data_IF_755244072434
#
_entry.id   IF_755244072434
#
_cell.length_a   1.000
_cell.length_b   1.000
_cell.length_c   1.000
_cell.angle_alpha   90.00
_cell.angle_beta   90.00
_cell.angle_gamma   90.00
#
_symmetry.space_group_name_H-M   'P 1'
#
loop_
_entity.id
_entity.type
_entity.pdbx_description
1 polymer ?
#
# COMPACT_ATOMS: atom_id res chain seq x y z
N UNK A 1 34.73 -12.67 24.42
CA UNK A 1 33.65 -11.22 23.88
C UNK A 1 33.38 -11.88 21.99
N UNK A 2 32.40 -12.15 22.32
CA UNK A 2 32.06 -12.39 20.67
C UNK A 2 31.70 -11.31 19.92
N UNK A 3 32.32 -11.05 18.85
CA UNK A 3 32.29 -10.18 18.19
C UNK A 3 30.97 -10.44 17.13
N UNK A 4 30.01 -10.01 17.30
CA UNK A 4 28.93 -10.40 16.13
C UNK A 4 29.29 -9.89 14.73
N UNK A 5 29.40 -10.84 14.24
CA UNK A 5 29.57 -10.12 12.86
C UNK A 5 28.34 -9.60 12.10
N UNK A 6 27.88 -8.64 12.02
CA UNK A 6 27.08 -8.39 11.52
C UNK A 6 26.47 -8.88 9.91
N UNK A 7 25.20 -9.83 10.27
CA UNK A 7 25.27 -10.25 9.08
C UNK A 7 25.09 -9.56 7.85
N UNK A 8 25.74 -9.73 6.96
CA UNK A 8 25.64 -8.78 5.80
C UNK A 8 24.76 -9.52 5.07
N UNK A 9 23.59 -9.25 4.49
CA UNK A 9 23.19 -9.37 3.06
C UNK A 9 23.74 -9.27 1.94
N UNK A 10 23.19 -9.93 0.81
CA UNK A 10 23.78 -10.06 -0.55
C UNK A 10 23.10 -8.54 -1.13
N UNK A 11 23.48 -7.48 -2.13
CA UNK A 11 23.06 -6.84 -2.56
C UNK A 11 21.64 -7.00 -3.34
N UNK A 12 20.59 -6.01 -2.78
CA UNK A 12 19.45 -6.41 -3.10
C UNK A 12 18.72 -7.45 -1.82
N UNK A 13 19.13 -7.48 -0.62
CA UNK A 13 18.67 -8.05 0.33
C UNK A 13 18.91 -6.90 1.62
N UNK A 14 17.63 -7.19 2.39
CA UNK A 14 18.09 -6.46 3.99
C UNK A 14 17.69 -7.89 4.61
N UNK A 15 18.24 -7.46 6.34
CA UNK A 15 17.99 -8.20 7.16
C UNK A 15 17.11 -8.10 8.00
N UNK A 16 15.95 -8.82 7.58
CA UNK A 16 14.35 -8.94 8.30
C UNK A 16 15.08 -9.16 9.99
N UNK A 17 14.85 -8.21 11.09
CA UNK A 17 14.68 -8.41 12.43
C UNK A 17 13.62 -9.99 12.83
N UNK A 18 13.88 -10.67 13.69
CA UNK A 18 13.20 -11.72 14.57
C UNK A 18 11.89 -11.05 14.45
N UNK A 19 10.57 -12.10 14.43
CA UNK A 19 9.63 -11.46 15.70
C UNK A 19 8.88 -12.54 15.46
N UNK A 20 7.73 -12.47 16.98
CA UNK A 20 6.41 -13.43 16.84
C UNK A 20 4.98 -13.00 16.15
N UNK A 21 4.31 -13.97 15.28
CA UNK A 21 3.17 -13.89 14.72
C UNK A 21 2.62 -14.77 15.01
N UNK A 22 0.82 -14.53 15.67
CA UNK A 22 -0.20 -14.97 16.14
C UNK A 22 -0.73 -15.04 14.90
N UNK A 23 -0.80 -16.41 14.00
CA UNK A 23 -2.04 -16.62 13.33
C UNK A 23 -2.86 -17.91 13.58
N UNK A 24 -4.26 -17.54 13.71
CA UNK A 24 -5.63 -17.97 14.46
C UNK A 24 -5.17 -18.23 15.75
N UNK A 25 -4.99 -19.53 16.51
CA UNK A 25 -4.52 -20.18 17.94
C UNK A 25 -2.63 -19.91 17.82
N UNK A 26 -2.32 -20.12 16.90
CA UNK A 26 -0.81 -20.23 16.96
C UNK A 26 -0.06 -19.06 16.70
N UNK A 27 1.02 -18.75 17.72
CA UNK A 27 1.94 -18.28 17.94
C UNK A 27 3.43 -19.10 17.27
N UNK A 28 4.05 -18.36 16.03
CA UNK A 28 4.86 -18.81 14.92
C UNK A 28 5.87 -17.50 15.19
N UNK A 29 7.18 -18.23 15.85
CA UNK A 29 8.45 -17.46 15.77
C UNK A 29 9.25 -17.57 14.10
N UNK A 30 9.15 -16.08 14.38
CA UNK A 30 9.35 -16.08 12.68
C UNK A 30 11.49 -15.99 12.79
N UNK A 31 12.48 -16.13 12.29
CA UNK A 31 13.85 -16.24 12.93
C UNK A 31 14.33 -15.27 12.04
N UNK A 32 15.39 -14.46 12.53
CA UNK A 32 15.92 -13.34 11.38
C UNK A 32 16.53 -13.51 10.06
N UNK A 33 16.38 -13.30 9.39
CA UNK A 33 16.69 -13.97 8.15
C UNK A 33 16.96 -12.58 6.94
N UNK A 34 17.42 -13.09 5.76
CA UNK A 34 18.05 -12.13 4.66
C UNK A 34 16.84 -11.78 3.43
N UNK A 35 15.95 -11.00 3.52
CA UNK A 35 14.91 -11.08 2.70
C UNK A 35 15.14 -10.35 1.39
N UNK A 36 14.55 -10.23 0.35
CA UNK A 36 14.35 -9.65 -0.80
C UNK A 36 13.69 -7.78 -0.27
N UNK A 37 14.54 -6.93 -0.94
CA UNK A 37 14.87 -5.66 -0.04
C UNK A 37 13.43 -5.50 -1.51
N UNK A 38 11.66 -5.16 -1.32
CA UNK A 38 11.06 -4.32 -1.69
C UNK A 38 11.00 -2.52 -1.62
N UNK A 39 11.64 -2.06 -0.73
CA UNK A 39 11.90 -0.69 -0.71
C UNK A 39 13.11 -0.63 -2.26
N UNK A 40 13.45 1.07 -2.17
CA UNK A 40 14.83 1.19 -2.47
C UNK A 40 15.77 1.90 -1.31
N UNK A 41 16.60 0.94 -1.78
CA UNK A 41 17.50 2.13 -0.86
C UNK A 41 17.76 3.37 -0.04
N UNK A 42 17.85 3.36 0.75
CA UNK A 42 17.66 4.45 1.69
C UNK A 42 16.16 5.42 2.11
N UNK A 43 14.97 4.59 1.10
CA UNK A 43 14.20 4.74 1.28
C UNK A 43 13.25 4.28 2.67
N UNK A 44 12.97 5.03 3.49
CA UNK A 44 11.79 3.91 4.61
C UNK A 44 11.49 5.31 5.37
N UNK A 45 10.25 4.57 6.18
CA UNK A 45 8.77 5.46 6.99
C UNK A 45 9.21 6.64 7.53
N UNK A 46 10.71 6.84 7.39
CA UNK A 46 11.62 8.19 8.17
C UNK A 46 9.91 9.43 7.70
N UNK A 47 10.03 9.69 6.69
CA UNK A 47 8.99 10.48 6.21
C UNK A 47 8.06 10.49 5.03
N UNK A 48 7.61 9.18 5.23
CA UNK A 48 6.73 8.68 3.76
C UNK A 48 5.20 9.28 4.29
N UNK A 49 4.70 8.85 3.34
CA UNK A 49 2.88 8.98 3.57
C UNK A 49 2.27 7.99 4.56
N UNK A 50 3.13 8.05 5.59
CA UNK A 50 2.24 7.83 6.49
C UNK A 50 1.70 5.90 6.76
N UNK A 51 1.32 5.46 7.29
CA UNK A 51 0.58 3.99 7.71
C UNK A 51 -0.86 4.47 6.88
N UNK A 52 -1.32 3.34 6.27
CA UNK A 52 -2.67 3.78 5.48
C UNK A 52 -3.39 3.30 6.53
N UNK A 53 -5.25 4.66 6.79
CA UNK A 53 -5.92 4.05 7.05
C UNK A 53 -7.13 3.52 6.60
N UNK A 54 -7.43 2.35 7.91
CA UNK A 54 -7.76 1.24 7.40
C UNK A 54 -9.50 1.15 6.99
N UNK A 55 -9.91 0.57 6.30
CA UNK A 55 -11.33 0.61 5.59
C UNK A 55 -12.12 2.10 5.10
N UNK A 56 -10.79 3.14 4.56
CA UNK A 56 -11.52 4.77 4.27
C UNK A 56 -11.92 4.35 2.62
N UNK A 57 -11.46 3.40 1.69
CA UNK A 57 -12.21 3.17 0.69
C UNK A 57 -13.26 1.65 0.87
N UNK A 58 -12.79 1.06 1.25
CA UNK A 58 -13.42 -0.17 1.75
C UNK A 58 -15.32 -0.42 2.25
N UNK A 59 -14.65 0.56 3.01
CA UNK A 59 -16.46 0.97 3.34
C UNK A 59 -17.74 1.26 2.64
N UNK A 60 -17.08 1.80 1.13
CA UNK A 60 -17.72 2.17 0.10
C UNK A 60 -17.81 1.21 -0.89
N UNK A 61 -17.16 -0.14 -0.53
CA UNK A 61 -17.62 -1.44 -1.52
C UNK A 61 -16.22 -1.34 -2.44
N UNK A 62 -14.58 -0.64 -2.12
CA UNK A 62 -13.93 -0.63 -2.60
C UNK A 62 -12.77 -1.53 -2.27
N UNK A 63 -13.37 -2.39 -1.64
CA UNK A 63 -12.17 -3.84 -0.45
C UNK A 63 -11.40 -4.41 -1.59
N UNK A 64 -12.09 -4.94 -3.17
CA UNK A 64 -11.16 -5.71 -3.96
C UNK A 64 -10.97 -5.17 -5.16
N UNK A 65 -10.61 -4.04 -5.70
CA UNK A 65 -10.35 -3.53 -6.70
C UNK A 65 -9.50 -3.87 -7.96
N UNK A 66 -8.75 -5.11 -7.73
CA UNK A 66 -8.48 -5.74 -8.61
C UNK A 66 -9.25 -6.35 -9.11
N UNK A 67 -9.76 -7.30 -8.36
CA UNK A 67 -11.03 -8.06 -8.95
C UNK A 67 -11.96 -7.58 -9.86
N UNK A 68 -12.42 -5.90 -9.18
CA UNK A 68 -13.65 -5.57 -9.85
C UNK A 68 -13.73 -5.05 -10.98
N UNK A 69 -14.52 -4.53 -11.84
CA UNK A 69 -14.99 -4.46 -13.10
C UNK A 69 -14.83 -2.82 -13.06
N UNK A 70 -14.27 -1.30 -13.75
CA UNK A 70 -14.43 -0.19 -13.90
C UNK A 70 -15.49 0.11 -13.38
N UNK A 71 -16.67 -0.31 -13.71
CA UNK A 71 -17.65 0.38 -13.49
C UNK A 71 -18.25 0.10 -12.08
N UNK A 72 -17.59 -1.09 -11.24
CA UNK A 72 -18.23 -1.55 -10.02
C UNK A 72 -17.14 -0.46 -9.29
N UNK A 73 -15.57 -0.53 -9.64
CA UNK A 73 -15.01 0.72 -9.11
C UNK A 73 -15.22 1.98 -8.87
N UNK A 74 -16.10 2.42 -9.82
CA UNK A 74 -16.42 3.63 -10.25
C UNK A 74 -17.94 4.34 -9.62
N UNK A 75 -18.40 2.97 -8.84
CA UNK A 75 -19.89 3.49 -8.45
C UNK A 75 -19.02 3.30 -6.53
N UNK A 76 -18.44 2.28 -6.19
CA UNK A 76 -17.76 2.67 -5.03
C UNK A 76 -17.12 4.26 -4.80
N UNK A 77 -16.13 4.54 -6.02
CA UNK A 77 -15.49 6.12 -5.73
C UNK A 77 -16.34 7.29 -5.36
N UNK A 78 -18.13 6.66 -6.70
CA UNK A 78 -19.13 8.08 -5.99
C UNK A 78 -19.37 8.15 -5.18
N UNK A 79 -19.61 7.00 -4.03
CA UNK A 79 -20.19 7.27 -2.92
C UNK A 79 -18.62 7.93 -1.84
N UNK A 80 -17.61 7.01 -1.71
CA UNK A 80 -16.33 7.75 -1.57
C UNK A 80 -16.35 9.27 -1.78
N UNK A 81 -16.33 9.51 -3.13
CA UNK A 81 -16.18 11.27 -3.38
C UNK A 81 -17.44 12.07 -2.50
N UNK A 82 -18.48 11.66 -2.64
CA UNK A 82 -19.68 12.54 -1.75
C UNK A 82 -19.43 12.21 -0.41
N UNK A 83 -18.78 11.69 0.53
CA UNK A 83 -18.28 11.81 1.82
C UNK A 83 -16.51 12.66 1.98
N UNK A 84 -16.37 11.82 1.56
CA UNK A 84 -14.63 12.77 1.68
C UNK A 84 -14.04 13.54 0.78
N UNK A 85 -14.86 13.57 -0.51
CA UNK A 85 -14.62 14.84 -1.33
C UNK A 85 -13.52 13.95 -2.55
N UNK A 86 -13.53 14.73 -3.65
CA UNK A 86 -12.79 14.56 -4.60
C UNK A 86 -10.81 14.61 -4.28
N UNK A 87 -10.74 15.26 -3.93
CA UNK A 87 -9.19 15.37 -3.97
C UNK A 87 -8.46 14.39 -2.46
N UNK A 88 -9.39 14.17 -1.35
CA UNK A 88 -9.13 13.30 -0.41
C UNK A 88 -9.22 12.11 -1.08
N UNK A 89 -10.40 11.51 -1.73
CA UNK A 89 -10.15 10.50 -2.69
C UNK A 89 -8.77 9.86 -3.19
N UNK A 90 -8.63 10.93 -4.06
CA UNK A 90 -7.37 11.33 -4.79
C UNK A 90 -6.24 10.69 -4.43
N UNK A 91 -6.19 11.32 -3.30
CA UNK A 91 -5.16 11.13 -2.22
C UNK A 91 -4.81 10.06 -1.68
N UNK A 92 -5.99 9.10 -1.24
CA UNK A 92 -5.94 7.49 -0.65
C UNK A 92 -5.79 6.93 -2.00
N UNK A 93 -6.29 6.82 -3.31
CA UNK A 93 -5.73 6.50 -4.25
C UNK A 93 -3.98 6.65 -4.77
N UNK A 94 -3.76 7.80 -4.23
CA UNK A 94 -2.27 7.67 -5.10
C UNK A 94 -1.54 6.58 -3.64
N UNK A 95 -1.67 7.39 -2.45
CA UNK A 95 -1.08 6.64 -1.12
C UNK A 95 -0.93 4.97 -1.43
N UNK A 96 -2.27 4.48 -1.50
CA UNK A 96 -2.06 2.89 -2.36
C UNK A 96 -1.15 2.47 -3.63
N UNK A 97 -1.78 3.63 -4.39
CA UNK A 97 -0.61 3.45 -5.71
C UNK A 97 0.78 3.50 -5.54
N UNK A 98 1.24 4.29 -4.42
CA UNK A 98 2.79 4.49 -4.28
C UNK A 98 3.86 3.24 -3.27
N UNK A 99 2.45 2.95 -2.60
CA UNK A 99 2.61 1.83 -1.84
C UNK A 99 2.80 0.49 -2.52
N UNK A 100 2.09 0.37 -3.58
CA UNK A 100 1.97 -1.35 -4.29
C UNK A 100 3.28 -0.82 -5.72
N UNK A 101 3.72 0.64 -5.75
CA UNK A 101 4.20 0.35 -6.65
C UNK A 101 5.52 -0.45 -6.98
N UNK A 102 6.18 -1.20 -6.16
CA UNK A 102 6.87 -2.01 -5.78
C UNK A 102 6.95 -3.51 -6.04
N UNK A 103 5.66 -3.96 -5.72
CA UNK A 103 5.53 -4.98 -4.63
C UNK A 103 4.06 -5.60 -5.63
N UNK A 104 3.23 -4.87 -6.20
CA UNK A 104 2.25 -5.13 -6.81
C UNK A 104 2.03 -3.91 -8.14
N UNK A 105 2.98 -3.98 -8.90
CA UNK A 105 3.04 -3.01 -10.22
C UNK A 105 1.77 -3.16 -11.05
N UNK A 106 0.92 -3.54 -11.52
CA UNK A 106 -0.62 -4.18 -11.86
C UNK A 106 -1.66 -3.38 -11.66
N UNK A 107 -1.57 -3.45 -9.64
CA UNK A 107 -2.26 -3.16 -8.98
C UNK A 107 -2.43 -1.34 -8.76
N UNK A 108 -0.85 -1.20 -8.61
CA UNK A 108 -0.78 0.18 -8.80
C UNK A 108 -1.16 0.52 -10.04
N UNK A 109 -1.01 0.31 -11.16
CA UNK A 109 -1.28 1.15 -11.95
C UNK A 109 -2.81 1.03 -12.20
N UNK A 110 -3.73 0.25 -11.90
CA UNK A 110 -5.32 0.32 -11.78
C UNK A 110 -5.49 1.32 -10.65
N UNK A 111 -5.25 1.86 -9.39
CA UNK A 111 -5.28 2.87 -8.68
C UNK A 111 -5.08 4.23 -9.19
N UNK A 112 -4.11 4.14 -10.01
CA UNK A 112 -3.82 5.50 -10.72
C UNK A 112 -4.43 5.95 -11.73
N UNK A 113 -5.25 4.92 -12.72
CA UNK A 113 -6.46 4.91 -13.62
C UNK A 113 -7.61 5.65 -12.80
N UNK A 114 -7.97 4.95 -11.68
CA UNK A 114 -8.84 5.75 -10.67
C UNK A 114 -8.66 6.96 -10.16
N UNK A 115 -7.70 7.19 -9.87
CA UNK A 115 -7.04 8.44 -9.50
C UNK A 115 -7.22 9.57 -10.54
N UNK A 116 -6.89 9.05 -11.59
CA UNK A 116 -7.54 10.20 -13.05
C UNK A 116 -8.50 10.19 -13.30
N UNK A 117 -9.20 9.07 -13.01
CA UNK A 117 -10.38 9.12 -13.49
C UNK A 117 -11.64 9.96 -12.33
N UNK A 118 -10.95 10.07 -11.21
CA UNK A 118 -11.57 10.61 -9.91
C UNK A 118 -10.98 12.22 -10.61
N UNK A 119 -10.03 12.23 -10.88
CA UNK A 119 -9.66 13.80 -11.13
C UNK A 119 -10.35 14.86 -12.20
N UNK A 120 -10.61 13.75 -13.26
CA UNK A 120 -11.20 13.97 -14.93
C UNK A 120 -12.93 14.51 -14.22
N UNK A 121 -13.42 13.52 -13.38
CA UNK A 121 -14.84 13.67 -13.54
C UNK A 121 -15.41 14.79 -12.02
N UNK A 122 -14.56 14.74 -11.14
CA UNK A 122 -15.04 15.07 -9.72
C UNK A 122 -14.48 17.04 -9.98
N UNK A 123 -12.93 16.98 -10.31
CA UNK A 123 -12.53 18.13 -10.59
C UNK A 123 -12.67 18.64 -12.13
N UNK A 124 -14.01 19.93 -11.78
CA UNK A 124 -14.07 20.86 -12.15
C UNK A 124 -12.82 21.77 -12.60
N UNK A 125 -12.24 22.32 -13.28
CA UNK A 125 -11.14 23.14 -13.57
C UNK A 125 -12.48 24.74 -12.92
N UNK A 126 -12.21 25.00 -12.24
CA UNK A 126 -12.22 25.74 -11.15
C UNK A 126 -12.41 27.26 -12.30
#
# INVERSE_FOLDING_TARGET
>A
MALTRKRHCAPGKILRASYRQRRGSRDIYVPASCITDRGLPGKGFKDGIGPLKKNMLGQFGYHDAVHMTAAARHRSLRRAVRAYGATSVGRMLNAIAVYNKNTAPASAARFNVDRKWVRRTFKKSA
#
